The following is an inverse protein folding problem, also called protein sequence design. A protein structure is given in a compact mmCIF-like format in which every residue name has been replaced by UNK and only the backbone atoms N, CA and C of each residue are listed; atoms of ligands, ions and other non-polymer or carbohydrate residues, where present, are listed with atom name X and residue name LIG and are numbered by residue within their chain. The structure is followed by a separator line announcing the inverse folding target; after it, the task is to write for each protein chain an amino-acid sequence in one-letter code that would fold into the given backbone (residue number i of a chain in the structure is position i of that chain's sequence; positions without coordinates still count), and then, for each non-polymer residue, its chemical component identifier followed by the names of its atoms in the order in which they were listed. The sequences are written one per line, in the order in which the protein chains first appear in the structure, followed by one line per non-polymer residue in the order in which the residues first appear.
data_IF_228146092841
#
_entry.id   IF_228146092841
#
_cell.length_a   1.000
_cell.length_b   1.000
_cell.length_c   1.000
_cell.angle_alpha   90.00
_cell.angle_beta   90.00
_cell.angle_gamma   90.00
#
_symmetry.space_group_name_H-M   'P 1'
#
loop_
_entity.id
_entity.type
_entity.pdbx_description
1 polymer ?
#
# COMPACT_ATOMS: atom_id res chain seq x y z
N UNK A 1 21.60 -14.77 -18.72
CA UNK A 1 21.83 -13.42 -19.16
C UNK A 1 20.96 -12.63 -17.72
N UNK A 2 21.94 -11.38 -16.94
CA UNK A 2 21.45 -11.46 -15.41
C UNK A 2 19.75 -11.14 -14.91
N UNK A 3 19.85 -12.15 -14.28
CA UNK A 3 18.61 -11.51 -13.52
C UNK A 3 18.28 -9.77 -13.01
N UNK A 4 19.78 -9.54 -12.55
CA UNK A 4 19.19 -7.98 -12.50
C UNK A 4 19.49 -6.96 -13.91
N UNK A 5 20.03 -7.40 -14.77
CA UNK A 5 19.65 -6.18 -15.93
C UNK A 5 18.03 -6.64 -16.42
N UNK A 6 17.27 -8.05 -16.19
CA UNK A 6 15.73 -7.89 -16.70
C UNK A 6 15.49 -7.21 -15.45
N UNK A 7 15.45 -7.25 -14.21
CA UNK A 7 13.97 -6.53 -13.08
C UNK A 7 14.91 -5.23 -12.67
N UNK A 8 15.74 -4.15 -13.59
CA UNK A 8 16.40 -3.23 -13.00
C UNK A 8 15.76 -2.85 -12.11
N UNK A 9 14.25 -2.01 -12.72
CA UNK A 9 13.24 -0.98 -12.22
C UNK A 9 12.73 -2.08 -11.12
N UNK A 10 12.64 -3.27 -10.87
CA UNK A 10 11.89 -3.63 -9.71
C UNK A 10 12.67 -3.58 -8.54
N UNK A 11 14.04 -3.71 -9.17
CA UNK A 11 15.38 -4.16 -7.52
C UNK A 11 15.42 -2.57 -7.11
N UNK A 12 16.05 -1.51 -8.10
CA UNK A 12 15.29 -0.13 -7.70
C UNK A 12 14.10 0.55 -7.12
N UNK A 13 13.06 -0.16 -7.00
CA UNK A 13 11.76 0.32 -6.44
C UNK A 13 11.72 -0.19 -4.89
N UNK A 14 12.17 -1.91 -5.04
CA UNK A 14 12.46 -2.68 -3.78
C UNK A 14 13.23 -1.89 -2.71
N UNK A 15 14.54 -1.32 -3.14
CA UNK A 15 15.53 -0.64 -2.98
C UNK A 15 15.05 0.82 -2.11
N UNK A 16 14.46 1.66 -2.83
CA UNK A 16 13.59 2.87 -2.71
C UNK A 16 12.69 2.75 -1.54
N UNK A 17 11.62 1.52 -1.22
CA UNK A 17 10.38 1.52 -0.84
C UNK A 17 11.52 1.10 0.86
N UNK A 18 12.09 -0.08 0.60
CA UNK A 18 12.54 -0.25 1.69
C UNK A 18 13.28 0.86 2.63
N UNK A 19 14.50 1.96 1.74
CA UNK A 19 15.50 3.04 2.31
C UNK A 19 13.94 3.85 2.98
N UNK A 20 13.17 4.22 1.95
CA UNK A 20 11.59 5.45 2.54
C UNK A 20 11.33 5.08 4.31
N UNK A 21 10.47 3.43 3.58
CA UNK A 21 9.50 3.01 4.61
C UNK A 21 9.56 2.55 5.87
N UNK A 22 10.76 1.19 5.72
CA UNK A 22 11.21 1.00 6.48
C UNK A 22 12.65 1.80 7.22
N UNK A 23 13.47 1.82 6.26
CA UNK A 23 14.81 2.86 7.08
C UNK A 23 14.27 4.35 7.45
N UNK A 24 13.27 4.77 6.98
CA UNK A 24 13.18 6.22 7.03
C UNK A 24 13.83 7.44 6.62
N UNK A 25 14.67 6.99 5.23
CA UNK A 25 15.57 7.94 4.90
C UNK A 25 15.19 9.29 4.59
N UNK A 26 14.12 9.49 4.53
CA UNK A 26 13.46 10.90 4.60
C UNK A 26 13.76 11.95 5.40
N UNK A 27 13.97 11.09 6.96
CA UNK A 27 14.14 12.18 8.00
C UNK A 27 15.36 12.89 7.79
N UNK A 28 16.33 12.45 7.20
CA UNK A 28 17.86 12.88 6.59
C UNK A 28 17.88 14.17 5.75
N UNK A 29 16.77 14.09 4.93
CA UNK A 29 16.41 14.75 3.64
C UNK A 29 15.52 15.98 4.82
N UNK A 30 14.53 15.82 5.79
CA UNK A 30 13.80 16.49 6.41
C UNK A 30 14.57 17.31 7.28
N UNK A 31 15.67 16.79 7.73
CA UNK A 31 16.68 17.50 8.74
C UNK A 31 17.38 18.63 8.04
N UNK A 32 18.29 18.15 6.89
CA UNK A 32 18.75 19.30 5.60
C UNK A 32 17.80 20.02 5.80
N UNK A 33 16.74 19.97 5.07
CA UNK A 33 15.87 21.31 5.05
C UNK A 33 15.83 21.97 6.17
N UNK A 34 15.50 21.18 7.64
CA UNK A 34 15.04 21.82 8.59
C UNK A 34 16.00 22.61 9.08
N UNK A 35 16.98 22.33 8.75
CA UNK A 35 18.90 23.32 9.17
C UNK A 35 18.57 24.58 8.10
N UNK A 36 18.55 24.74 6.92
CA UNK A 36 18.31 25.39 5.50
C UNK A 36 17.41 26.83 6.03
N UNK A 37 16.19 25.92 6.11
CA UNK A 37 14.61 26.81 6.54
C UNK A 37 14.56 27.19 8.13
N UNK A 38 15.48 26.85 8.85
CA UNK A 38 14.77 27.20 9.92
C UNK A 38 13.67 27.16 10.54
N UNK A 39 13.71 25.86 10.54
CA UNK A 39 11.90 25.52 10.72
C UNK A 39 12.32 23.61 11.20
N UNK A 40 11.41 23.19 12.33
CA UNK A 40 11.30 21.88 12.55
C UNK A 40 10.58 21.29 11.75
N UNK A 41 10.68 20.47 10.93
CA UNK A 41 9.96 19.52 10.33
C UNK A 41 10.19 18.28 10.43
N UNK A 42 11.40 17.85 11.40
CA UNK A 42 11.09 16.69 11.79
C UNK A 42 10.52 15.98 12.75
N UNK A 43 10.13 17.00 13.68
CA UNK A 43 9.10 16.96 15.09
C UNK A 43 7.68 16.21 14.66
N UNK A 44 7.03 16.07 13.32
CA UNK A 44 6.15 16.63 12.35
C UNK A 44 5.84 14.58 11.58
N UNK A 45 5.41 13.90 12.63
CA UNK A 45 4.86 12.52 12.21
C UNK A 45 4.22 12.71 11.00
N UNK A 46 3.20 13.70 10.53
CA UNK A 46 2.92 13.73 9.10
C UNK A 46 4.08 14.11 8.40
N UNK A 47 4.58 14.74 8.53
CA UNK A 47 5.67 15.34 6.87
C UNK A 47 6.83 13.84 7.41
N UNK A 48 7.00 13.61 8.18
CA UNK A 48 8.01 12.22 8.04
C UNK A 48 7.02 11.15 7.09
N UNK A 49 6.42 11.30 7.18
CA UNK A 49 4.81 9.48 6.93
C UNK A 49 4.93 10.06 5.14
N UNK A 50 4.46 11.40 5.44
CA UNK A 50 4.51 12.04 3.70
C UNK A 50 5.71 11.87 2.62
N UNK A 51 6.93 12.72 3.11
CA UNK A 51 8.11 11.88 2.63
C UNK A 51 8.07 10.65 2.36
N UNK A 52 8.24 10.01 3.39
CA UNK A 52 8.30 8.14 3.41
C UNK A 52 7.25 7.90 2.18
N UNK A 53 5.91 8.40 2.29
CA UNK A 53 5.34 8.14 1.21
C UNK A 53 5.60 8.41 -0.35
N UNK A 54 5.38 9.57 -0.75
CA UNK A 54 5.11 10.59 -1.59
C UNK A 54 6.76 10.72 -2.40
N UNK A 55 7.99 10.21 -1.97
CA UNK A 55 8.85 9.95 -2.61
C UNK A 55 9.14 8.49 -3.47
N UNK A 56 9.09 7.33 -2.84
CA UNK A 56 8.48 6.04 -3.49
C UNK A 56 7.11 5.77 -4.24
N UNK A 57 6.25 6.55 -4.05
CA UNK A 57 5.16 6.80 -4.85
C UNK A 57 5.15 7.38 -6.57
N UNK A 58 5.77 8.28 -6.05
CA UNK A 58 6.21 8.76 -7.57
C UNK A 58 6.89 8.54 -8.18
N UNK A 59 8.06 8.21 -7.81
CA UNK A 59 9.30 6.97 -8.62
C UNK A 59 8.44 6.11 -8.96
N UNK A 60 7.42 5.38 -8.41
CA UNK A 60 7.09 4.18 -8.27
C UNK A 60 6.11 4.57 -10.04
N UNK A 61 5.30 5.27 -9.58
CA UNK A 61 3.88 5.85 -10.59
C UNK A 61 5.50 5.88 -12.09
N UNK A 62 6.30 6.81 -11.92
CA UNK A 62 6.85 6.63 -12.98
C UNK A 62 7.68 5.66 -13.65
N UNK A 63 8.26 4.88 -13.25
CA UNK A 63 8.93 3.73 -13.54
C UNK A 63 7.72 2.63 -13.77
N UNK A 64 6.52 2.55 -13.31
CA UNK A 64 5.06 1.45 -13.76
C UNK A 64 4.02 1.80 -14.59
N UNK A 65 4.14 3.57 -15.05
CA UNK A 65 3.14 3.91 -15.68
C UNK A 65 2.76 3.24 -16.76
N UNK A 66 3.39 2.39 -17.42
CA UNK A 66 2.89 1.99 -18.89
C UNK A 66 2.28 0.52 -18.17
N UNK A 67 2.24 -0.17 -17.09
CA UNK A 67 2.03 -1.37 -16.42
C UNK A 67 0.79 -1.06 -16.05
N UNK A 68 0.54 0.26 -15.33
CA UNK A 68 -0.82 0.69 -14.82
C UNK A 68 -1.32 1.19 -15.25
N UNK A 69 -1.17 1.84 -16.45
CA UNK A 69 -2.15 2.42 -17.67
C UNK A 69 -3.03 1.09 -18.66
N UNK A 70 -1.76 0.09 -18.78
CA UNK A 70 -2.19 -1.24 -19.39
C UNK A 70 -2.89 -1.96 -18.88
N UNK A 71 -3.02 -1.86 -17.77
CA UNK A 71 -4.11 -2.42 -16.31
C UNK A 71 -5.71 -2.37 -16.09
N UNK A 72 -5.73 -1.27 -16.62
CA UNK A 72 -6.75 -0.44 -16.80
C UNK A 72 -7.84 -0.99 -18.16
N UNK A 73 -7.36 -2.01 -19.05
CA UNK A 73 -7.51 -2.88 -20.15
C UNK A 73 -8.58 -3.69 -19.75
N UNK A 74 -8.32 -4.28 -17.96
CA UNK A 74 -9.15 -5.35 -17.40
C UNK A 74 -10.76 -4.93 -17.21
N UNK A 75 -10.83 -3.67 -17.04
CA UNK A 75 -12.11 -2.60 -17.10
C UNK A 75 -12.63 -2.32 -18.83
N UNK A 76 -12.38 -2.80 -19.76
CA UNK A 76 -12.85 -2.78 -20.92
C UNK A 76 -14.27 -4.04 -21.20
N UNK A 77 -14.33 -4.85 -20.69
CA UNK A 77 -15.25 -5.68 -20.84
C UNK A 77 -16.57 -5.67 -18.96
N UNK A 78 -17.38 -5.99 -19.09
CA UNK A 78 -18.30 -5.77 -18.06
C UNK A 78 -17.98 -4.48 -16.91
N UNK A 79 -18.09 -3.15 -17.72
CA UNK A 79 -17.32 -2.40 -17.15
C UNK A 79 -17.90 -2.56 -15.83
N UNK A 80 -19.34 -2.11 -15.85
CA UNK A 80 -20.28 -1.75 -14.24
C UNK A 80 -19.76 -3.06 -13.67
N UNK A 81 -20.06 -4.52 -14.11
CA UNK A 81 -19.75 -4.91 -12.82
C UNK A 81 -18.29 -4.87 -11.77
N UNK A 82 -17.34 -4.83 -13.04
CA UNK A 82 -15.60 -4.12 -12.32
C UNK A 82 -16.10 -3.49 -11.53
N UNK A 83 -16.89 -2.26 -12.04
CA UNK A 83 -16.56 -0.76 -10.88
C UNK A 83 -17.51 -1.32 -9.61
N UNK A 84 -18.74 -1.96 -9.60
CA UNK A 84 -19.15 -2.07 -9.08
C UNK A 84 -18.60 -2.91 -8.06
N UNK A 85 -17.75 -3.96 -8.14
CA UNK A 85 -17.72 -4.58 -7.29
C UNK A 85 -15.80 -4.17 -6.55
N UNK A 86 -15.73 -3.02 -6.75
CA UNK A 86 -14.72 -2.57 -6.11
C UNK A 86 -15.19 -1.90 -4.67
N UNK A 87 -16.66 -1.09 -4.82
CA UNK A 87 -17.22 -1.28 -3.14
C UNK A 87 -17.77 -2.13 -2.34
N UNK A 88 -17.97 -3.42 -2.81
CA UNK A 88 -17.89 -4.53 -2.44
C UNK A 88 -17.29 -5.38 -1.94
N UNK A 89 -16.02 -5.32 -2.53
CA UNK A 89 -15.02 -6.16 -2.08
C UNK A 89 -14.40 -5.08 -0.82
N UNK A 90 -14.55 -3.84 -0.73
CA UNK A 90 -14.49 -3.00 0.07
C UNK A 90 -15.11 -3.07 1.59
N UNK A 91 -16.64 -3.53 0.94
CA UNK A 91 -17.27 -3.58 2.38
C UNK A 91 -17.05 -5.06 2.92
N UNK A 92 -16.76 -5.72 1.86
CA UNK A 92 -16.53 -7.42 2.20
C UNK A 92 -15.04 -7.20 3.47
N UNK A 93 -14.17 -6.56 3.07
CA UNK A 93 -12.77 -6.29 3.96
C UNK A 93 -13.05 -6.05 5.25
N UNK A 94 -14.03 -4.44 5.37
CA UNK A 94 -14.63 -3.63 6.21
C UNK A 94 -15.66 -4.68 7.39
N UNK A 95 -16.07 -5.90 6.60
CA UNK A 95 -17.03 -6.71 7.80
C UNK A 95 -15.99 -7.76 8.24
N UNK A 96 -15.43 -8.63 7.53
CA UNK A 96 -14.10 -9.46 7.80
C UNK A 96 -13.28 -8.81 8.88
N UNK A 97 -12.94 -7.53 8.82
CA UNK A 97 -12.37 -6.64 9.85
C UNK A 97 -13.14 -6.48 11.55
N UNK A 98 -14.60 -5.81 11.18
CA UNK A 98 -15.27 -6.18 12.64
C UNK A 98 -15.14 -7.11 12.68
N UNK A 99 -15.77 -8.65 11.95
CA UNK A 99 -16.11 -9.54 12.95
C UNK A 99 -14.72 -9.95 13.49
N UNK A 100 -13.39 -10.02 12.32
CA UNK A 100 -11.89 -10.89 13.69
C UNK A 100 -12.00 -9.88 14.94
N UNK A 101 -11.92 -8.60 14.98
CA UNK A 101 -11.70 -7.36 16.14
C UNK A 101 -12.68 -8.43 16.86
N UNK A 102 -14.58 -8.29 16.83
CA UNK A 102 -15.40 -8.78 17.80
C UNK A 102 -14.78 -10.12 18.26
N UNK A 103 -14.26 -11.07 17.47
CA UNK A 103 -14.15 -12.15 17.85
C UNK A 103 -12.94 -12.36 18.92
N UNK A 104 -11.59 -11.82 18.76
CA UNK A 104 -10.90 -11.36 19.74
C UNK A 104 -11.02 -10.68 20.70
N UNK A 105 -11.78 -9.80 20.97
CA UNK A 105 -12.55 -9.30 21.82
C UNK A 105 -11.44 -7.82 21.58
N UNK A 106 -10.82 -7.36 20.35
CA UNK A 106 -9.67 -6.38 20.33
C UNK A 106 -10.23 -5.20 19.80
N UNK A 107 -9.61 -3.86 20.19
CA UNK A 107 -10.11 -2.93 19.56
C UNK A 107 -9.00 -2.41 17.99
N UNK A 108 -9.29 -1.51 17.35
CA UNK A 108 -8.28 -1.11 15.89
C UNK A 108 -6.99 -1.58 16.59
N UNK A 109 -6.03 -1.79 15.45
CA UNK A 109 -4.85 -1.99 15.61
C UNK A 109 -4.40 -0.13 16.11
N UNK A 110 -3.16 -0.37 17.10
CA UNK A 110 -2.05 0.47 17.28
C UNK A 110 -1.84 1.61 15.46
N UNK A 111 -1.06 1.43 14.59
CA UNK A 111 -0.85 1.51 13.65
C UNK A 111 -1.89 2.09 12.82
N UNK A 112 -3.31 1.50 13.14
CA UNK A 112 -4.44 2.47 12.00
C UNK A 112 -5.11 3.60 13.23
N UNK A 113 -4.54 3.61 14.58
CA UNK A 113 -4.98 4.64 15.30
C UNK A 113 -4.12 5.87 15.41
N UNK A 114 -2.67 5.33 15.18
CA UNK A 114 -1.58 6.43 15.19
C UNK A 114 -1.83 6.68 13.41
N UNK A 115 -2.01 5.84 12.66
CA UNK A 115 -2.61 7.31 11.23
C UNK A 115 -3.53 8.22 10.84
N UNK A 116 -4.72 7.26 11.80
CA UNK A 116 -6.04 8.61 11.86
C UNK A 116 -5.68 9.59 12.89
N UNK A 117 -4.92 9.63 14.02
CA UNK A 117 -4.61 10.95 14.98
C UNK A 117 -3.27 11.60 13.96
N UNK A 118 -2.48 11.01 13.60
CA UNK A 118 -1.70 11.90 12.85
C UNK A 118 -2.71 12.61 11.38
N UNK A 119 -3.04 11.78 10.94
CA UNK A 119 -4.04 12.76 9.89
C UNK A 119 -4.96 13.81 10.32
N UNK A 120 -5.43 13.43 11.65
CA UNK A 120 -6.49 14.12 11.81
C UNK A 120 -5.79 15.77 11.95
N UNK A 121 -4.21 15.66 12.23
CA UNK A 121 -3.34 17.02 12.61
C UNK A 121 -3.80 18.15 11.79
N UNK A 122 -3.75 17.47 10.05
CA UNK A 122 -3.81 18.16 9.22
C UNK A 122 -4.90 18.19 8.52
N UNK A 123 -5.08 19.56 6.97
CA UNK A 123 -6.38 19.30 6.28
C UNK A 123 -6.78 17.77 5.60
N UNK A 124 -8.03 17.44 5.67
CA UNK A 124 -7.84 16.49 5.26
C UNK A 124 -7.51 15.75 3.88
N UNK A 125 -7.56 16.79 3.15
CA UNK A 125 -7.18 16.67 1.31
C UNK A 125 -5.84 16.07 1.76
N UNK A 126 -4.76 16.56 2.91
CA UNK A 126 -3.49 15.85 2.85
C UNK A 126 -3.18 14.81 2.92
N UNK A 127 -4.21 14.30 3.77
CA UNK A 127 -4.24 13.28 4.65
C UNK A 127 -4.60 11.60 3.98
N UNK A 128 -5.60 11.95 3.14
CA UNK A 128 -6.70 11.42 1.83
C UNK A 128 -5.52 11.15 0.79
N UNK A 129 -4.41 12.23 0.62
CA UNK A 129 -3.75 12.64 -0.54
C UNK A 129 -2.37 11.11 0.04
N UNK A 130 -2.07 11.47 0.96
CA UNK A 130 -0.57 10.60 1.44
C UNK A 130 -1.34 9.35 1.72
N UNK A 131 -2.34 8.47 2.62
CA UNK A 131 -2.45 7.97 3.31
C UNK A 131 -3.79 7.27 2.35
N UNK A 132 -4.12 7.92 1.98
CA UNK A 132 -5.91 7.36 1.52
C UNK A 132 -5.46 7.07 -0.37
N UNK A 133 -4.27 7.54 -0.77
CA UNK A 133 -3.64 7.41 -2.37
C UNK A 133 -2.69 6.68 -2.57
N UNK A 134 -1.54 7.78 -2.07
CA UNK A 134 -0.60 7.41 -2.34
C UNK A 134 0.83 6.48 -1.50
N UNK A 135 0.12 5.95 -0.96
CA UNK A 135 0.25 4.61 0.38
C UNK A 135 -0.43 3.53 -0.61
N UNK A 136 -1.42 3.23 -1.00
CA UNK A 136 -2.13 2.49 -1.61
C UNK A 136 -1.63 2.46 -2.98
N UNK A 137 -1.56 3.16 -3.63
CA UNK A 137 -0.42 2.90 -4.85
C UNK A 137 1.12 2.37 -4.75
N UNK A 138 1.76 2.89 -4.26
CA UNK A 138 2.77 2.73 -3.84
C UNK A 138 3.01 0.91 -3.13
N UNK A 139 1.92 0.53 -2.52
CA UNK A 139 1.79 -0.83 -1.83
C UNK A 139 1.46 -1.76 -2.84
N UNK A 140 0.52 -1.39 -3.71
CA UNK A 140 -0.03 -2.35 -4.91
C UNK A 140 1.68 -2.27 -5.78
N UNK A 141 1.89 -1.68 -6.05
CA UNK A 141 3.33 -1.61 -7.01
C UNK A 141 4.24 -2.92 -6.27
N UNK A 142 4.40 -2.23 -4.90
CA UNK A 142 5.59 -3.17 -4.61
C UNK A 142 5.19 -4.70 -4.48
N UNK A 143 3.68 -4.93 -3.33
CA UNK A 143 3.44 -6.34 -3.31
C UNK A 143 3.31 -6.89 -4.49
N UNK A 144 1.64 -6.20 -5.05
CA UNK A 144 1.09 -7.13 -6.27
C UNK A 144 2.08 -7.24 -7.47
N UNK A 145 2.49 -6.10 -8.22
CA UNK A 145 2.91 -6.11 -9.67
C UNK A 145 4.61 -6.66 -8.81
N UNK A 146 4.96 -5.97 -8.34
CA UNK A 146 6.91 -6.13 -8.08
C UNK A 146 7.06 -8.08 -7.63
N UNK A 147 6.15 -7.90 -6.18
CA UNK A 147 6.54 -9.43 -5.79
C UNK A 147 5.78 -10.69 -6.25
N UNK A 148 4.48 -10.12 -6.80
CA UNK A 148 3.55 -11.31 -6.78
C UNK A 148 3.84 -11.22 -8.61
N UNK A 149 3.38 -10.30 -9.33
CA UNK A 149 3.84 -10.25 -10.91
C UNK A 149 5.04 -10.60 -11.65
N UNK A 150 6.47 -9.93 -10.60
CA UNK A 150 7.24 -10.09 -11.73
C UNK A 150 8.09 -11.38 -11.07
N UNK A 151 8.34 -11.95 -9.81
CA UNK A 151 8.99 -13.04 -8.71
C UNK A 151 8.73 -14.07 -9.37
N UNK A 152 6.69 -13.91 -9.59
CA UNK A 152 6.39 -15.22 -9.79
C UNK A 152 7.22 -16.33 -11.01
N UNK A 153 7.94 -15.77 -11.89
CA UNK A 153 8.29 -16.07 -13.27
C UNK A 153 9.62 -16.76 -12.58
N UNK A 154 10.14 -16.53 -11.49
CA UNK A 154 10.98 -17.51 -10.76
C UNK A 154 10.81 -18.35 -9.70
N UNK A 155 10.04 -18.02 -9.38
CA UNK A 155 9.55 -19.03 -7.72
C UNK A 155 7.70 -19.74 -8.22
N UNK A 156 7.60 -19.28 -8.97
CA UNK A 156 5.83 -19.88 -9.17
C UNK A 156 4.92 -18.70 -8.27
N UNK A 157 3.63 -18.26 -8.97
CA UNK A 157 2.44 -17.19 -8.39
C UNK A 157 2.01 -18.24 -6.71
N UNK A 158 2.15 -19.27 -6.12
CA UNK A 158 2.16 -19.48 -5.01
C UNK A 158 2.81 -19.18 -3.96
N UNK A 159 4.12 -19.47 -4.57
CA UNK A 159 5.13 -18.98 -3.14
C UNK A 159 5.30 -17.43 -3.09
N UNK A 160 4.75 -16.84 -4.59
CA UNK A 160 5.24 -14.89 -4.59
C UNK A 160 4.12 -14.51 -3.67
N UNK A 161 3.17 -15.41 -3.55
CA UNK A 161 1.70 -14.64 -2.99
C UNK A 161 1.58 -15.03 -1.41
N UNK A 162 2.26 -16.10 -1.05
CA UNK A 162 2.63 -15.95 -0.03
C UNK A 162 3.69 -15.13 0.75
N UNK A 163 4.58 -15.04 -0.03
CA UNK A 163 6.12 -14.30 0.43
C UNK A 163 5.35 -12.70 0.55
N UNK A 164 4.41 -12.20 -0.32
CA UNK A 164 3.87 -10.98 -0.48
C UNK A 164 2.64 -10.65 0.81
N UNK A 165 2.05 -11.75 0.74
CA UNK A 165 1.14 -11.25 2.26
C UNK A 165 1.59 -11.44 3.37
N UNK A 166 2.91 -12.37 4.02
CA UNK A 166 3.23 -12.44 4.52
C UNK A 166 3.98 -11.18 4.81
N UNK A 167 4.67 -10.33 4.41
CA UNK A 167 5.69 -9.31 4.40
C UNK A 167 4.82 -8.38 4.39
N UNK A 168 3.92 -8.08 3.72
CA UNK A 168 2.63 -7.40 3.91
C UNK A 168 1.99 -6.68 5.39
N UNK A 169 1.51 -8.64 5.60
CA UNK A 169 0.82 -8.11 7.18
C UNK A 169 1.82 -7.79 8.27
N UNK A 170 2.91 -8.62 8.09
CA UNK A 170 4.09 -8.11 9.03
C UNK A 170 4.62 -7.07 8.97
N UNK A 171 4.56 -5.81 7.99
CA UNK A 171 4.77 -4.51 7.63
C UNK A 171 4.07 -3.52 8.58
N UNK A 172 2.45 -4.13 9.17
CA UNK A 172 1.07 -3.57 9.61
C UNK A 172 1.47 -3.91 11.26
N UNK A 173 2.23 -4.76 11.05
CA UNK A 173 2.00 -5.68 12.83
C UNK A 173 2.33 -4.59 13.71
N UNK A 174 2.20 -4.27 15.18
CA UNK A 174 2.68 -3.54 16.01
C UNK A 174 2.90 -4.83 17.25
N UNK A 175 1.85 -5.95 17.02
CA UNK A 175 1.84 -7.09 18.37
C UNK A 175 1.08 -8.02 17.36
N UNK A 176 1.36 -9.17 17.73
CA UNK A 176 0.81 -10.41 17.31
C UNK A 176 -0.50 -10.69 17.02
N UNK A 177 -1.68 -9.98 17.65
CA UNK A 177 -2.82 -10.12 17.26
C UNK A 177 -3.53 -8.97 16.29
N UNK A 178 -2.28 -8.17 16.02
CA UNK A 178 -2.54 -6.91 14.60
C UNK A 178 -2.53 -8.53 13.30
N UNK A 179 -1.71 -9.53 13.19
CA UNK A 179 -1.75 -10.23 12.25
C UNK A 179 -3.05 -10.29 11.71
N UNK A 180 -3.92 -11.50 12.65
CA UNK A 180 -5.03 -11.49 13.06
C UNK A 180 -6.25 -10.46 11.99
N UNK A 181 -5.50 -9.40 12.15
CA UNK A 181 -6.55 -8.50 11.61
C UNK A 181 -6.09 -7.74 9.94
N UNK A 182 -4.51 -7.53 10.06
CA UNK A 182 -4.55 -7.67 8.24
C UNK A 182 -4.23 -8.63 7.75
N UNK A 183 -4.17 -9.41 7.89
CA UNK A 183 -3.72 -11.11 7.25
C UNK A 183 -5.36 -11.16 6.37
N UNK A 184 -6.41 -11.12 6.83
CA UNK A 184 -7.35 -11.32 5.87
C UNK A 184 -7.50 -10.05 4.60
N UNK A 185 -7.46 -8.82 5.22
CA UNK A 185 -7.06 -7.62 3.54
C UNK A 185 -6.14 -7.84 3.02
N UNK A 186 -4.84 -8.53 3.49
CA UNK A 186 -3.53 -9.01 2.60
C UNK A 186 -3.99 -9.96 1.73
N UNK A 187 -4.76 -11.20 2.03
CA UNK A 187 -5.34 -11.90 1.09
C UNK A 187 -6.02 -11.69 0.60
N UNK A 188 -7.06 -10.67 0.88
CA UNK A 188 -8.52 -10.01 -0.14
C UNK A 188 -8.07 -9.21 -1.38
N UNK A 189 -6.92 -8.24 -1.09
CA UNK A 189 -6.26 -7.66 -2.20
C UNK A 189 -5.82 -8.51 -3.01
N UNK A 190 -4.41 -9.82 -2.31
CA UNK A 190 -4.19 -10.66 -3.45
C UNK A 190 -4.99 -11.49 -3.96
N UNK A 191 -6.04 -12.03 -3.89
CA UNK A 191 -7.43 -12.67 -4.56
C UNK A 191 -7.64 -11.78 -5.35
N UNK A 192 -8.40 -10.22 -5.31
CA UNK A 192 -8.96 -9.34 -6.58
C UNK A 192 -7.37 -9.75 -7.05
N UNK A 193 -5.84 -8.83 -7.15
CA UNK A 193 -5.16 -9.06 -7.71
C UNK A 193 -5.11 -10.17 -9.21
N UNK A 194 -5.15 -11.57 -8.10
CA UNK A 194 -5.01 -12.81 -9.22
C UNK A 194 -6.31 -13.00 -9.90
N UNK A 195 -8.04 -12.76 -9.19
CA UNK A 195 -8.84 -12.79 -10.04
C UNK A 195 -8.81 -12.28 -11.11
N UNK A 196 -8.21 -10.24 -11.06
CA UNK A 196 -9.03 -9.32 -11.89
C UNK A 196 -8.03 -9.49 -13.08
N UNK A 197 -6.92 -11.04 -13.60
CA UNK A 197 -5.84 -11.29 -14.13
C UNK A 197 -4.68 -10.12 -14.01
N UNK A 198 -3.94 -10.06 -12.66
CA UNK A 198 -3.34 -9.26 -12.31
C UNK A 198 -3.49 -7.37 -13.02
N UNK A 199 -4.51 -6.93 -12.67
CA UNK A 199 -4.67 -5.95 -13.11
C UNK A 199 -4.39 -4.93 -11.64
N UNK A 200 -3.46 -4.35 -11.70
CA UNK A 200 -2.64 -3.21 -10.73
C UNK A 200 -4.17 -2.07 -10.38
N UNK A 201 -4.33 -1.40 -11.40
CA UNK A 201 -5.23 -0.53 -11.68
C UNK A 201 -6.67 -1.06 -10.72
N UNK A 202 -7.36 -2.16 -11.35
CA UNK A 202 -8.29 -2.55 -9.80
C UNK A 202 -7.63 -2.82 -8.29
N UNK A 203 -6.86 -3.63 -8.19
CA UNK A 203 -6.38 -3.69 -7.15
C UNK A 203 -6.25 -1.78 -5.98
N UNK A 204 -5.31 -1.16 -6.72
CA UNK A 204 -5.52 0.05 -6.41
C UNK A 204 -6.51 0.92 -5.81
N UNK A 205 -7.44 0.92 -7.04
CA UNK A 205 -8.98 0.94 -6.87
C UNK A 205 -9.63 0.81 -5.56
N UNK A 206 -9.33 -0.46 -5.35
CA UNK A 206 -10.12 -1.32 -4.25
C UNK A 206 -9.52 -1.04 -3.07
N UNK A 207 -7.82 -0.78 -2.82
CA UNK A 207 -6.87 -0.63 -1.81
C UNK A 207 -7.70 1.10 -1.24
N UNK A 208 -7.46 1.86 -2.13
CA UNK A 208 -7.61 3.65 -2.18
C UNK A 208 -9.18 3.99 -1.69
N UNK A 209 -9.82 3.28 -2.13
CA UNK A 209 -11.26 3.16 -1.39
C UNK A 209 -11.16 2.83 -0.33
N UNK A 210 -10.80 1.55 0.13
CA UNK A 210 -10.53 1.12 1.75
C UNK A 210 -10.11 2.47 2.72
N UNK A 211 -8.79 2.50 2.15
CA UNK A 211 -8.22 3.41 2.83
C UNK A 211 -8.80 5.21 2.88
N UNK A 212 -9.36 5.41 2.09
CA UNK A 212 -10.36 7.01 2.26
C UNK A 212 -11.33 6.96 2.97
N UNK A 213 -11.89 5.81 2.77
CA UNK A 213 -12.93 5.53 3.82
C UNK A 213 -12.65 5.56 5.30
N UNK A 214 -11.61 5.25 5.63
CA UNK A 214 -11.05 4.67 6.98
C UNK A 214 -10.89 5.86 7.78
N UNK A 215 -10.80 7.48 6.89
CA UNK A 215 -10.38 8.52 7.11
C UNK A 215 -11.76 9.54 7.14
N UNK A 216 -12.88 8.74 6.64
CA UNK A 216 -13.83 9.71 6.44
C UNK A 216 -14.97 9.37 6.87
N UNK A 217 -15.27 8.10 7.83
CA UNK A 217 -16.24 7.42 8.61
C UNK A 217 -15.67 7.45 9.78
#
# INVERSE_FOLDING_TARGET
MNFIKMNKKEIIMLIIFTLFVPFQIGLYILFGISLLANVNLVESEFVLSAIGFTVPAIVGIIYFRKEIIESFTYFKEKTILKIVSIPMVVLFTLIVEQCVMHFLATGQPENQEQLLETGAEVPLVFTLLVFGILGPILEEIVFRHILINRFSYHIGTAIASIISIMIFTLLHTNQLSDIAIYLPGSLILTAAYLISKRSIAYVIAIHMLNNCLAFIL
#
